data_IF_627509060094
#
_entry.id   IF_627509060094
#
_cell.length_a   1.000
_cell.length_b   1.000
_cell.length_c   1.000
_cell.angle_alpha   90.00
_cell.angle_beta   90.00
_cell.angle_gamma   90.00
#
_symmetry.space_group_name_H-M   'P 1'
#
loop_
_entity.id
_entity.type
_entity.pdbx_description
1 polymer ?
#
# COMPACT_ATOMS: atom_id res chain seq x y z
N UNK A 1 11.35 11.08 6.85
CA UNK A 1 10.19 11.67 5.92
C UNK A 1 8.81 12.01 6.92
N UNK A 2 8.32 12.98 6.68
CA UNK A 2 7.41 13.71 6.89
C UNK A 2 5.84 13.62 6.24
N UNK A 3 5.22 12.27 6.10
CA UNK A 3 3.69 12.77 5.59
C UNK A 3 3.13 12.95 5.78
N UNK A 4 2.00 13.53 4.81
CA UNK A 4 1.20 14.91 5.28
C UNK A 4 -0.13 13.35 5.60
N UNK A 5 -1.04 12.89 6.63
CA UNK A 5 -1.99 12.06 7.06
C UNK A 5 -3.00 12.49 6.76
N UNK A 6 -3.70 14.04 6.67
CA UNK A 6 -4.85 14.42 6.69
C UNK A 6 -4.92 14.26 4.84
N UNK A 7 -3.79 14.93 3.80
CA UNK A 7 -3.63 14.67 2.50
C UNK A 7 -3.74 13.29 2.24
N UNK A 8 -3.22 12.35 2.74
CA UNK A 8 -3.39 10.86 2.69
C UNK A 8 -4.82 10.65 2.65
N UNK A 9 -5.75 10.95 3.48
CA UNK A 9 -6.83 10.31 4.05
C UNK A 9 -7.83 11.27 3.15
N UNK A 10 -7.53 12.27 2.33
CA UNK A 10 -8.57 12.68 1.22
C UNK A 10 -7.78 12.48 0.11
N UNK A 11 -7.13 11.79 -0.24
CA UNK A 11 -6.50 11.82 -2.08
C UNK A 11 -7.47 10.39 -2.13
N UNK A 12 -7.03 9.25 -0.60
CA UNK A 12 -7.68 8.28 -0.71
C UNK A 12 -9.68 8.30 -1.12
N UNK A 13 -10.15 9.35 0.20
CA UNK A 13 -11.66 9.47 0.08
C UNK A 13 -12.16 10.03 -1.59
N UNK A 14 -11.31 10.70 -1.72
CA UNK A 14 -11.12 11.41 -3.37
C UNK A 14 -11.64 9.81 -4.82
N UNK A 15 -10.58 8.94 -3.96
CA UNK A 15 -10.12 7.90 -5.21
C UNK A 15 -10.74 6.56 -5.08
N UNK A 16 -12.13 6.77 -4.08
CA UNK A 16 -13.09 5.64 -3.78
C UNK A 16 -13.84 5.21 -5.12
N UNK A 17 -14.43 5.96 -5.83
CA UNK A 17 -14.99 5.32 -6.92
C UNK A 17 -14.45 4.74 -7.92
N UNK A 18 -12.83 5.77 -8.29
CA UNK A 18 -12.04 5.07 -9.42
C UNK A 18 -11.24 4.43 -9.23
N UNK A 19 -10.87 4.12 -8.01
CA UNK A 19 -9.89 2.84 -7.34
C UNK A 19 -9.75 1.61 -7.91
N UNK A 20 -11.02 0.89 -8.02
CA UNK A 20 -10.92 -0.59 -8.48
C UNK A 20 -11.06 -0.45 -10.46
N UNK A 21 -11.29 0.91 -10.75
CA UNK A 21 -10.75 0.48 -12.09
C UNK A 21 -9.64 1.11 -12.70
N UNK A 22 -8.56 1.22 -11.89
CA UNK A 22 -7.07 1.36 -12.51
C UNK A 22 -6.13 0.66 -11.63
N UNK A 23 -6.63 -0.40 -10.40
CA UNK A 23 -5.83 -0.99 -8.94
C UNK A 23 -5.73 -2.17 -10.01
N UNK A 24 -4.89 -2.60 -11.04
CA UNK A 24 -4.51 -3.95 -11.14
C UNK A 24 -3.07 -4.41 -10.96
N UNK A 25 -2.11 -3.60 -10.60
CA UNK A 25 -0.86 -4.14 -9.83
C UNK A 25 -1.33 -4.24 -8.50
N UNK A 26 -2.42 -3.75 -7.78
CA UNK A 26 -2.18 -3.93 -6.64
C UNK A 26 -3.11 -5.27 -6.24
N UNK A 27 -4.08 -5.37 -7.20
CA UNK A 27 -4.89 -6.73 -7.30
C UNK A 27 -3.92 -7.93 -7.61
N UNK A 28 -2.68 -8.22 -8.90
CA UNK A 28 -1.36 -8.87 -8.37
C UNK A 28 -0.53 -9.38 -8.08
N UNK A 29 -0.61 -8.00 -6.91
CA UNK A 29 0.47 -7.91 -5.82
C UNK A 29 -0.29 -8.82 -4.54
N UNK A 30 -1.70 -8.59 -4.44
CA UNK A 30 -3.05 -8.95 -3.57
C UNK A 30 -3.06 -10.77 -3.65
N UNK A 31 -3.26 -10.78 -4.86
CA UNK A 31 -2.90 -12.31 -4.94
C UNK A 31 -1.68 -12.82 -5.12
N UNK A 32 -0.78 -12.59 -5.35
CA UNK A 32 0.88 -13.37 -4.90
C UNK A 32 1.07 -13.39 -3.61
N UNK A 33 0.29 -12.34 -2.83
CA UNK A 33 0.86 -12.21 -1.22
C UNK A 33 -0.27 -13.37 -0.89
N UNK A 34 -1.40 -13.99 -1.00
CA UNK A 34 -1.94 -14.82 -0.74
C UNK A 34 -1.36 -16.20 -1.20
N UNK A 35 -0.59 -16.18 -2.43
CA UNK A 35 -0.45 -17.64 -2.95
C UNK A 35 0.64 -17.44 -2.26
N UNK A 36 1.67 -16.96 -1.54
CA UNK A 36 2.98 -17.30 -0.73
C UNK A 36 2.89 -17.69 0.72
N UNK A 37 1.25 -17.88 1.10
CA UNK A 37 1.06 -18.30 2.26
C UNK A 37 0.07 -19.60 2.28
N UNK A 38 -0.19 -20.70 3.10
CA UNK A 38 -0.96 -21.30 3.03
C UNK A 38 -2.37 -20.93 3.94
N UNK A 39 -3.26 -19.74 3.26
CA UNK A 39 -4.41 -19.37 3.66
C UNK A 39 -5.52 -20.62 4.17
N UNK A 40 -5.20 -21.78 4.06
CA UNK A 40 -5.81 -22.85 5.19
C UNK A 40 -5.63 -22.96 6.67
N UNK A 41 -4.49 -22.22 6.65
CA UNK A 41 -4.39 -21.88 7.91
C UNK A 41 -4.78 -20.20 8.58
N UNK A 42 -5.03 -19.42 7.95
CA UNK A 42 -5.70 -18.32 8.74
C UNK A 42 -6.77 -18.55 9.13
N UNK A 43 -7.02 -18.79 10.58
CA UNK A 43 -8.33 -19.44 11.57
C UNK A 43 -8.20 -17.85 12.37
N UNK A 44 -9.68 -18.45 13.17
CA UNK A 44 -9.80 -17.24 13.82
C UNK A 44 -10.31 -15.26 13.65
N UNK A 45 -9.34 -14.60 14.50
CA UNK A 45 -9.72 -13.17 13.82
C UNK A 45 -8.87 -12.80 13.22
N UNK A 46 -9.48 -12.52 11.79
CA UNK A 46 -7.87 -11.92 10.90
C UNK A 46 -8.63 -10.05 10.70
N UNK A 47 -7.15 -9.29 10.43
CA UNK A 47 -7.05 -7.90 10.60
C UNK A 47 -6.63 -7.82 8.67
N UNK A 48 -7.14 -7.23 7.62
CA UNK A 48 -7.16 -6.46 6.61
C UNK A 48 -6.72 -4.80 7.22
N UNK A 49 -5.34 -4.83 6.75
CA UNK A 49 -5.00 -3.53 7.45
C UNK A 49 -4.70 -2.53 6.21
N UNK A 50 -5.70 -1.29 6.21
CA UNK A 50 -5.46 -0.38 4.46
C UNK A 50 -5.97 -1.46 3.88
N UNK A 51 -7.21 -1.97 4.23
CA UNK A 51 -8.23 -2.45 3.19
C UNK A 51 -8.55 -1.97 2.18
N UNK A 52 -8.64 -0.74 1.70
CA UNK A 52 -8.58 0.12 0.62
C UNK A 52 -10.39 -0.23 0.17
N UNK A 53 -11.04 -0.64 -0.68
CA UNK A 53 -11.96 -0.72 -1.37
C UNK A 53 -12.57 -2.43 -1.51
N UNK A 54 -11.89 -3.18 -0.61
CA UNK A 54 -12.45 -4.28 -0.07
C UNK A 54 -11.99 -5.75 -0.71
N UNK A 55 -10.40 -5.28 -1.69
CA UNK A 55 -9.92 -6.74 -2.68
C UNK A 55 -9.82 -7.90 -1.57
N UNK A 56 -8.77 -7.22 -0.86
CA UNK A 56 -8.12 -8.30 -0.27
C UNK A 56 -8.87 -9.10 0.85
N UNK A 57 -9.54 -7.98 1.26
CA UNK A 57 -10.44 -8.97 2.25
C UNK A 57 -11.92 -9.71 1.59
N UNK A 58 -12.02 -9.60 0.31
CA UNK A 58 -12.70 -10.23 -0.57
C UNK A 58 -12.01 -11.97 -0.88
N UNK A 59 -11.17 -11.98 -1.21
CA UNK A 59 -10.13 -12.73 -1.43
C UNK A 59 -9.73 -13.55 -0.26
N UNK A 60 -9.92 -13.07 1.40
CA UNK A 60 -9.38 -13.73 2.22
C UNK A 60 -10.83 -14.45 2.63
N UNK A 61 -11.89 -13.72 2.57
CA UNK A 61 -13.23 -14.30 2.65
C UNK A 61 -13.57 -15.70 1.87
N UNK A 62 -13.21 -16.03 0.88
CA UNK A 62 -13.02 -16.70 0.15
C UNK A 62 -11.97 -17.89 0.02
N UNK A 63 -11.16 -17.73 0.68
CA UNK A 63 -9.97 -18.86 1.04
C UNK A 63 -9.66 -19.58 2.47
N UNK A 64 -9.85 -18.49 3.33
CA UNK A 64 -9.50 -18.80 4.82
C UNK A 64 -10.38 -19.03 5.69
N UNK A 65 -10.27 -19.72 6.79
CA UNK A 65 -11.38 -20.32 7.61
C UNK A 65 -11.57 -19.28 8.82
N UNK A 66 -11.53 -18.01 8.30
CA UNK A 66 -11.87 -16.91 9.51
C UNK A 66 -12.90 -17.11 10.64
N UNK A 67 -13.20 -16.61 11.49
CA UNK A 67 -14.07 -16.35 12.12
C UNK A 67 -14.86 -15.01 12.58
N UNK A 68 -13.87 -14.35 12.36
CA UNK A 68 -14.12 -12.59 12.05
C UNK A 68 -13.24 -12.05 11.54
N UNK A 69 -13.96 -11.10 10.39
CA UNK A 69 -12.86 -10.57 9.75
C UNK A 69 -12.88 -8.99 10.01
N UNK A 70 -11.31 -8.15 10.01
CA UNK A 70 -11.81 -6.77 10.72
C UNK A 70 -10.95 -6.40 9.04
N UNK A 71 -11.82 -5.48 8.59
CA UNK A 71 -11.45 -4.78 7.74
C UNK A 71 -11.35 -3.05 7.95
N UNK A 72 -10.15 -2.43 7.93
CA UNK A 72 -9.97 -1.23 9.01
C UNK A 72 -9.04 -0.56 7.69
N UNK A 73 -9.46 0.89 7.35
CA UNK A 73 -8.49 1.44 6.69
C UNK A 73 -9.46 3.28 6.89
N UNK A 74 -8.29 3.84 6.85
CA UNK A 74 -7.79 5.36 7.31
C UNK A 74 -9.06 6.49 6.78
N UNK A 75 -9.77 6.19 5.44
CA UNK A 75 -10.64 6.99 4.41
C UNK A 75 -11.73 6.25 4.70
N UNK A 76 -12.92 6.52 5.16
CA UNK A 76 -13.98 6.01 5.26
C UNK A 76 -14.95 5.90 4.37
N UNK A 77 -14.68 6.61 2.86
CA UNK A 77 -15.19 6.20 1.67
C UNK A 77 -14.70 4.76 1.08
N UNK A 78 -13.46 4.64 1.32
CA UNK A 78 -12.60 3.04 1.12
C UNK A 78 -13.39 2.19 1.88
N UNK A 79 -14.09 2.41 3.26
CA UNK A 79 -14.73 1.19 4.00
C UNK A 79 -15.98 1.02 3.25
N UNK A 80 -16.89 2.47 2.89
CA UNK A 80 -17.73 2.50 2.31
C UNK A 80 -17.86 1.43 1.36
N UNK A 81 -16.96 1.55 0.55
CA UNK A 81 -16.97 0.91 -0.72
C UNK A 81 -16.67 -0.58 -0.55
N UNK A 82 -16.10 -1.00 0.49
CA UNK A 82 -15.69 -2.27 0.77
C UNK A 82 -16.84 -3.34 1.49
N UNK A 83 -17.89 -2.13 2.22
CA UNK A 83 -19.10 -2.80 3.10
C UNK A 83 -19.83 -2.79 1.87
N UNK A 84 -19.94 -1.79 0.91
CA UNK A 84 -21.22 -2.27 -0.02
C UNK A 84 -20.52 -3.55 -1.03
N UNK A 85 -19.33 -3.72 -1.04
CA UNK A 85 -19.00 -4.67 -2.44
C UNK A 85 -19.35 -6.23 -1.59
N UNK A 86 -19.41 -6.08 -0.02
CA UNK A 86 -19.36 -7.32 0.13
C UNK A 86 -20.48 -7.76 1.73
N UNK A 87 -21.45 -6.75 1.11
CA UNK A 87 -23.10 -6.79 2.10
C UNK A 87 -23.50 -8.25 2.22
N UNK A 88 -23.23 -9.08 1.55
CA UNK A 88 -23.73 -10.55 1.08
C UNK A 88 -22.77 -11.18 2.39
N UNK A 89 -21.44 -10.80 2.66
CA UNK A 89 -20.72 -11.45 3.41
C UNK A 89 -20.85 -11.13 5.04
N UNK A 90 -20.76 -12.30 5.84
CA UNK A 90 -20.93 -12.29 7.26
C UNK A 90 -19.63 -11.98 8.37
N UNK A 91 -19.73 -11.99 9.43
CA UNK A 91 -18.69 -12.26 10.77
C UNK A 91 -17.48 -10.69 10.33
N UNK A 92 -17.82 -9.24 9.63
CA UNK A 92 -17.33 -8.75 9.09
C UNK A 92 -17.06 -7.30 10.05
N UNK A 93 -16.22 -7.21 10.72
CA UNK A 93 -16.14 -5.28 11.16
C UNK A 93 -15.32 -4.51 10.36
N UNK A 94 -16.42 -3.14 10.45
CA UNK A 94 -15.48 -2.20 9.57
C UNK A 94 -14.79 -1.22 10.29
N UNK A 95 -13.52 -0.98 10.59
CA UNK A 95 -13.20 -0.12 11.38
C UNK A 95 -12.34 1.38 10.29
N UNK A 96 -12.97 2.42 10.80
CA UNK A 96 -12.60 3.80 10.15
C UNK A 96 -10.96 3.87 11.42
N UNK A 97 -9.68 4.03 11.28
CA UNK A 97 -8.73 3.86 11.86
C UNK A 97 -7.43 4.29 11.35
N UNK A 98 -6.52 4.80 11.79
CA UNK A 98 -5.27 5.12 11.41
C UNK A 98 -4.23 3.61 11.73
N UNK A 99 -3.66 3.23 10.55
CA UNK A 99 -2.88 1.91 11.06
C UNK A 99 -1.40 2.11 12.13
N UNK A 100 -1.10 3.42 11.72
CA UNK A 100 -0.27 3.86 13.57
C UNK A 100 -0.87 3.70 14.95
N UNK A 101 -2.18 3.59 14.80
CA UNK A 101 -2.39 3.47 16.22
C UNK A 101 -4.19 2.66 16.47
N UNK A 102 -3.54 1.61 16.19
CA UNK A 102 -4.94 0.17 16.45
C UNK A 102 -5.63 0.12 17.26
N UNK A 103 -7.20 0.78 17.54
CA UNK A 103 -7.89 0.66 18.29
C UNK A 103 -8.22 -0.56 18.52
N UNK A 104 -7.50 -1.61 19.02
CA UNK A 104 -7.75 -3.15 19.00
C UNK A 104 -6.98 -3.59 20.49
N UNK A 105 -7.71 -4.28 20.95
CA UNK A 105 -7.16 -4.89 22.30
C UNK A 105 -5.79 -5.55 21.63
N UNK A 106 -4.82 -5.97 23.11
CA UNK A 106 -3.68 -7.00 23.38
C UNK A 106 -4.15 -8.40 22.91
N UNK A 107 -3.53 -8.90 21.86
CA UNK A 107 -3.37 -10.53 21.72
C UNK A 107 -4.89 -10.72 21.36
N UNK A 108 -5.50 -10.39 20.38
CA UNK A 108 -6.86 -10.33 19.97
C UNK A 108 -7.28 -11.11 18.44
N UNK A 109 -5.85 -10.69 17.79
CA UNK A 109 -5.53 -11.08 15.99
C UNK A 109 -4.68 -12.02 15.45
N UNK A 110 -5.11 -13.32 15.23
CA UNK A 110 -4.64 -14.35 14.86
C UNK A 110 -3.57 -14.15 13.74
N UNK A 111 -4.61 -12.98 12.40
CA UNK A 111 -3.48 -12.76 11.62
C UNK A 111 -3.77 -11.36 11.17
N UNK A 112 -2.61 -10.77 10.40
CA UNK A 112 -2.48 -9.68 9.89
C UNK A 112 -2.03 -9.71 8.59
N UNK A 113 -2.87 -8.92 7.63
CA UNK A 113 -2.75 -8.89 6.73
C UNK A 113 -2.34 -7.10 6.38
N UNK A 114 -1.89 -7.00 4.68
CA UNK A 114 -2.03 -5.39 4.20
C UNK A 114 -1.28 -5.04 3.17
N UNK A 115 -1.82 -5.01 2.21
CA UNK A 115 -1.54 -4.88 0.63
C UNK A 115 -1.40 -3.42 -0.12
N UNK A 116 0.07 -3.12 0.17
CA UNK A 116 0.29 -1.89 -0.51
C UNK A 116 -0.26 -0.84 0.37
N UNK A 117 -0.48 -0.82 1.78
CA UNK A 117 -0.89 0.13 2.38
C UNK A 117 0.18 0.78 3.36
N UNK A 118 1.30 -0.34 3.86
CA UNK A 118 1.75 0.64 4.94
C UNK A 118 2.87 1.68 4.75
N UNK A 119 3.53 1.82 3.12
CA UNK A 119 3.97 3.28 2.51
C UNK A 119 3.33 3.96 3.09
N UNK A 120 2.37 4.34 3.64
CA UNK A 120 1.61 5.86 3.47
C UNK A 120 1.79 5.90 5.06
N UNK A 121 2.49 4.75 5.91
CA UNK A 121 2.87 5.13 7.05
C UNK A 121 4.04 5.90 7.32
N UNK A 122 4.14 7.03 8.30
CA UNK A 122 5.22 7.77 9.04
C UNK A 122 5.84 6.77 9.69
N UNK A 123 5.57 6.36 10.61
CA UNK A 123 6.80 5.43 11.49
C UNK A 123 6.37 3.87 11.45
N UNK A 124 7.44 3.00 10.71
CA UNK A 124 6.76 1.69 10.42
C UNK A 124 7.26 1.10 11.76
N UNK A 125 8.37 1.40 12.99
CA UNK A 125 8.18 0.96 13.81
C UNK A 125 7.44 1.28 14.99
N UNK A 126 6.76 1.83 14.64
CA UNK A 126 5.58 1.74 15.61
C UNK A 126 4.05 1.48 15.05
N UNK A 127 4.22 1.16 13.79
CA UNK A 127 2.70 0.48 13.18
C UNK A 127 3.56 -1.17 14.08
N UNK A 128 4.89 -1.35 13.52
CA UNK A 128 5.17 -2.93 13.39
C UNK A 128 5.13 -2.95 15.24
N UNK A 129 5.32 -2.06 15.78
CA UNK A 129 4.76 -2.58 17.44
C UNK A 129 3.77 -2.83 17.83
N UNK A 130 2.69 -1.87 17.25
CA UNK A 130 1.29 -2.09 17.38
C UNK A 130 0.82 -3.29 16.76
N UNK A 131 1.30 -3.67 15.70
CA UNK A 131 0.58 -5.08 15.28
C UNK A 131 1.29 -6.16 15.49
N UNK A 132 2.35 -5.91 16.05
CA UNK A 132 3.11 -7.35 17.31
C UNK A 132 2.24 -6.90 18.74
N UNK A 133 1.62 -6.10 19.18
CA UNK A 133 0.92 -6.13 20.34
C UNK A 133 -0.59 -6.82 20.76
N UNK A 134 -1.19 -6.80 19.25
CA UNK A 134 -2.32 -7.53 18.34
C UNK A 134 -2.51 -8.66 18.32
N UNK A 135 -1.69 -9.04 17.75
CA UNK A 135 -1.34 -10.35 17.46
C UNK A 135 -0.84 -11.16 18.47
N UNK A 136 -1.72 -12.53 18.31
CA UNK A 136 -1.77 -13.04 19.11
C UNK A 136 -0.56 -14.19 19.30
N UNK A 137 -0.17 -14.78 20.63
CA UNK A 137 1.24 -15.63 20.12
C UNK A 137 1.11 -16.57 19.15
N UNK A 138 2.10 -16.73 18.02
CA UNK A 138 2.07 -17.80 17.15
C UNK A 138 1.46 -16.67 15.92
N UNK A 139 0.89 -15.92 15.99
CA UNK A 139 0.11 -14.71 14.92
C UNK A 139 0.97 -14.63 14.58
N UNK A 140 0.39 -14.30 12.56
CA UNK A 140 0.95 -14.14 11.58
C UNK A 140 1.12 -12.77 11.12
N UNK A 141 2.22 -12.17 10.80
CA UNK A 141 2.09 -10.72 9.63
C UNK A 141 2.52 -11.16 8.57
N UNK A 142 1.60 -10.75 7.23
CA UNK A 142 1.67 -10.90 6.34
C UNK A 142 1.43 -9.28 4.84
N UNK A 143 2.46 -8.72 4.63
CA UNK A 143 2.17 -7.59 3.64
C UNK A 143 2.80 -7.32 2.48
N UNK A 144 2.37 -6.42 2.01
CA UNK A 144 3.40 -5.83 0.68
C UNK A 144 3.47 -4.05 0.89
N UNK A 145 4.58 -3.80 0.36
CA UNK A 145 4.78 -2.49 0.53
C UNK A 145 5.60 -2.10 -0.59
N UNK A 146 6.01 -0.90 -1.22
CA UNK A 146 6.67 -0.34 -2.46
C UNK A 146 8.21 -0.32 -1.79
N UNK A 147 9.22 -0.79 -2.34
CA UNK A 147 10.58 -0.68 -2.28
C UNK A 147 10.85 0.77 -3.22
N UNK A 148 12.55 1.01 -3.01
CA UNK A 148 13.16 2.03 -3.29
C UNK A 148 12.81 2.63 -5.22
N UNK A 149 13.11 1.19 -5.55
CA UNK A 149 13.01 1.23 -7.12
C UNK A 149 11.61 1.40 -7.87
N UNK A 150 10.65 1.61 -7.03
CA UNK A 150 9.48 2.23 -7.54
C UNK A 150 9.21 3.93 -7.95
N UNK A 151 9.11 3.77 -9.44
CA UNK A 151 8.45 5.06 -10.15
C UNK A 151 10.16 5.79 -10.12
N UNK A 152 11.34 5.01 -9.98
CA UNK A 152 12.51 5.69 -10.42
C UNK A 152 12.25 6.42 -11.84
N UNK A 153 12.11 5.84 -12.83
CA UNK A 153 11.63 7.03 -14.02
C UNK A 153 10.87 8.38 -13.83
N UNK A 154 10.19 8.29 -12.84
CA UNK A 154 9.56 9.36 -12.87
C UNK A 154 9.87 10.05 -11.64
N UNK A 155 10.96 9.73 -10.83
CA UNK A 155 12.02 10.50 -9.89
C UNK A 155 13.27 10.75 -11.14
N UNK A 156 13.62 10.00 -11.88
CA UNK A 156 15.05 10.70 -12.47
C UNK A 156 14.40 12.01 -13.72
N UNK A 157 12.93 11.87 -13.70
CA UNK A 157 12.43 13.14 -14.95
C UNK A 157 12.23 14.24 -14.51
N UNK A 158 11.78 14.10 -13.47
CA UNK A 158 11.53 15.16 -12.06
C UNK A 158 13.03 15.89 -12.13
N UNK A 159 14.36 15.02 -11.59
CA UNK A 159 15.21 15.34 -11.53
C UNK A 159 16.21 16.69 -12.16
N UNK A 160 15.61 16.43 -13.12
CA UNK A 160 15.79 17.45 -14.56
C UNK A 160 15.36 18.66 -14.61
N UNK A 161 14.25 18.62 -13.50
CA UNK A 161 13.02 20.03 -13.61
C UNK A 161 13.96 20.83 -12.76
N UNK A 162 13.31 20.03 -11.42
CA UNK A 162 13.72 20.77 -9.70
C UNK A 162 14.52 20.39 -9.20
N UNK A 163 15.19 20.34 -7.86
CA UNK A 163 15.28 19.25 -6.85
C UNK A 163 14.28 19.46 -5.25
N UNK A 164 13.07 18.96 -5.67
CA UNK A 164 11.82 18.75 -5.06
C UNK A 164 11.53 16.93 -5.49
N UNK A 165 11.43 16.94 -4.04
CA UNK A 165 10.99 14.97 -4.28
C UNK A 165 9.15 15.06 -4.88
N UNK A 166 9.14 14.42 -5.98
CA UNK A 166 8.06 14.49 -6.04
C UNK A 166 7.36 12.86 -6.19
N UNK A 167 7.82 12.19 -5.88
CA UNK A 167 7.51 10.88 -5.26
C UNK A 167 7.75 10.31 -4.10
N UNK A 168 7.51 9.53 -3.51
CA UNK A 168 7.54 9.42 -1.85
C UNK A 168 8.67 8.49 -1.80
N UNK A 169 9.24 8.65 -0.79
CA UNK A 169 10.64 7.68 -0.37
C UNK A 169 10.29 6.26 -0.12
N UNK A 170 10.80 5.02 -0.17
CA UNK A 170 10.30 4.01 0.12
C UNK A 170 11.12 3.35 0.79
N UNK A 171 11.25 2.75 1.92
CA UNK A 171 12.06 1.71 2.79
C UNK A 171 12.42 0.42 1.94
N UNK A 172 13.65 -0.10 1.95
CA UNK A 172 14.04 -1.07 1.56
C UNK A 172 14.22 -2.35 2.08
N UNK A 173 14.51 -3.60 1.87
CA UNK A 173 14.36 -4.76 2.16
C UNK A 173 14.73 -5.14 3.45
N UNK A 174 16.30 -4.09 3.55
CA UNK A 174 17.12 -4.24 4.93
C UNK A 174 16.37 -3.12 5.96
N UNK A 175 15.87 -2.60 5.92
CA UNK A 175 15.48 -1.32 6.74
C UNK A 175 14.22 -1.72 7.29
N UNK A 176 12.73 -2.66 6.27
CA UNK A 176 12.11 -3.34 7.03
C UNK A 176 12.48 -4.61 7.33
N UNK A 177 13.50 -5.31 7.22
CA UNK A 177 13.97 -6.40 8.33
C UNK A 177 14.56 -5.56 9.52
N UNK A 178 14.91 -4.63 9.70
CA UNK A 178 15.27 -4.28 10.94
C UNK A 178 14.29 -3.73 11.79
N UNK A 179 13.01 -2.99 11.13
CA UNK A 179 12.05 -2.63 12.01
C UNK A 179 11.69 -3.64 12.60
N UNK A 180 11.03 -4.82 11.62
CA UNK A 180 10.53 -6.11 12.21
C UNK A 180 11.22 -6.69 13.33
N UNK A 181 12.06 -6.92 13.45
CA UNK A 181 12.97 -7.35 14.40
C UNK A 181 13.04 -6.29 15.70
N UNK A 182 13.19 -5.13 15.65
CA UNK A 182 13.34 -3.97 16.57
C UNK A 182 11.74 -4.32 17.22
N UNK A 183 10.44 -4.03 16.72
CA UNK A 183 9.48 -4.97 17.17
C UNK A 183 9.21 -6.16 17.64
N UNK A 184 9.76 -7.53 17.53
CA UNK A 184 10.23 -8.33 18.10
C UNK A 184 9.37 -9.68 17.42
N UNK A 185 9.54 -9.47 15.90
CA UNK A 185 9.55 -10.66 14.82
C UNK A 185 10.66 -11.35 14.89
N UNK A 186 10.68 -12.48 15.03
CA UNK A 186 12.03 -13.06 15.39
C UNK A 186 12.44 -14.10 13.85
N UNK A 187 11.58 -14.19 12.85
CA UNK A 187 11.40 -15.14 11.51
C UNK A 187 10.44 -14.14 10.91
N UNK A 188 11.58 -13.47 9.80
CA UNK A 188 10.55 -12.56 8.45
C UNK A 188 11.03 -13.59 7.48
N UNK A 189 10.58 -13.79 6.37
CA UNK A 189 10.84 -14.00 4.91
C UNK A 189 10.62 -12.67 4.43
N UNK A 190 11.68 -12.57 3.65
CA UNK A 190 11.57 -10.56 2.48
C UNK A 190 11.83 -11.18 1.75
N UNK A 191 10.89 -10.65 0.56
CA UNK A 191 11.18 -11.08 -0.61
C UNK A 191 10.76 -9.91 -1.76
N UNK A 192 11.48 -9.10 -2.77
CA UNK A 192 11.52 -8.11 -3.68
C UNK A 192 11.18 -8.49 -4.75
N UNK A 193 10.53 -8.09 -5.75
CA UNK A 193 9.69 -8.37 -7.04
C UNK A 193 9.42 -7.31 -7.79
N UNK A 194 10.17 -7.48 -8.81
CA UNK A 194 9.73 -5.96 -9.77
C UNK A 194 8.55 -5.91 -10.70
N UNK A 195 7.59 -4.72 -10.49
CA UNK A 195 6.21 -4.95 -12.11
C UNK A 195 6.95 -4.14 -12.85
N UNK A 196 7.00 -4.21 -14.35
CA UNK A 196 6.55 -3.29 -14.84
C UNK A 196 5.62 -2.70 -15.65
N UNK A 197 4.83 -1.41 -15.17
CA UNK A 197 3.60 -1.29 -15.87
C UNK A 197 3.68 -0.86 -17.42
N UNK A 198 3.41 -0.48 -18.39
CA UNK A 198 3.21 0.65 -19.57
C UNK A 198 2.46 0.99 -19.77
N UNK A 199 2.57 1.98 -20.20
CA UNK A 199 1.28 3.27 -20.41
C UNK A 199 1.93 3.91 -21.97
N UNK A 200 0.68 4.17 -22.49
CA UNK A 200 0.68 4.76 -23.77
C UNK A 200 1.34 6.14 -23.81
N UNK A 201 1.31 7.06 -22.90
CA UNK A 201 2.30 8.63 -22.30
C UNK A 201 2.71 8.56 -20.90
N UNK A 202 3.53 9.64 -20.35
CA UNK A 202 3.86 10.05 -19.24
C UNK A 202 2.15 10.17 -18.64
N UNK A 203 1.05 11.29 -19.46
CA UNK A 203 0.32 11.48 -18.97
C UNK A 203 -0.77 10.91 -18.73
N UNK A 204 -1.16 9.52 -19.47
CA UNK A 204 -2.01 8.32 -18.80
C UNK A 204 -1.17 7.64 -17.17
N UNK A 205 0.36 7.40 -17.47
CA UNK A 205 0.73 7.22 -15.78
C UNK A 205 0.30 7.81 -15.04
N UNK A 206 0.75 9.21 -15.13
CA UNK A 206 0.17 10.58 -13.95
C UNK A 206 -1.57 10.09 -13.50
N UNK A 207 -2.72 10.47 -14.57
CA UNK A 207 -3.98 9.77 -14.64
C UNK A 207 -4.34 8.96 -13.56
N UNK A 208 -3.73 7.43 -14.21
CA UNK A 208 -3.61 6.18 -13.33
C UNK A 208 -3.33 6.55 -10.99
N UNK A 209 -1.92 7.22 -11.51
CA UNK A 209 -1.76 7.45 -9.82
C UNK A 209 -2.56 8.06 -8.95
N UNK A 210 -3.23 9.15 -9.77
CA UNK A 210 -4.38 10.18 -9.73
C UNK A 210 -5.37 9.50 -9.35
N UNK A 211 -5.82 8.90 -10.18
CA UNK A 211 -6.98 7.67 -9.80
C UNK A 211 -7.10 6.79 -8.66
N UNK A 212 -5.45 6.47 -8.28
CA UNK A 212 -5.76 5.70 -7.01
C UNK A 212 -5.13 6.03 -6.07
N UNK A 213 -5.35 7.59 -5.88
CA UNK A 213 -5.51 8.73 -5.07
C UNK A 213 -3.79 8.38 -4.50
N UNK A 214 -2.80 7.97 -4.99
CA UNK A 214 -1.43 7.84 -4.61
C UNK A 214 -0.49 9.10 -5.71
N UNK A 215 -1.40 10.26 -5.02
CA UNK A 215 -0.66 11.78 -5.18
C UNK A 215 0.06 11.93 -3.92
N UNK A 216 1.46 12.26 -4.17
CA UNK A 216 2.75 12.89 -3.67
C UNK A 216 1.79 13.89 -2.19
N UNK A 217 2.16 13.25 -1.03
CA UNK A 217 1.72 13.50 0.13
C UNK A 217 2.74 14.33 1.49
N UNK A 218 3.91 14.49 0.84
CA UNK A 218 4.84 14.55 1.52
C UNK A 218 4.37 16.09 2.29
N UNK A 219 5.11 15.76 3.51
CA UNK A 219 5.02 17.55 4.18
C UNK A 219 5.79 18.49 3.83
N UNK A 220 5.85 19.43 3.72
CA UNK A 220 6.50 20.26 2.91
C UNK A 220 7.11 20.26 1.42
N UNK A 221 5.92 19.78 0.64
CA UNK A 221 5.96 19.74 -1.14
C UNK A 221 5.57 21.01 -1.30
N UNK A 222 6.49 21.79 -2.35
CA UNK A 222 6.30 23.02 -3.40
C UNK A 222 5.03 23.06 -3.18
N UNK A 223 4.57 23.73 -2.59
CA UNK A 223 3.20 24.58 -3.10
C UNK A 223 2.89 25.14 -4.06
N UNK A 224 3.97 25.59 -4.91
CA UNK A 224 3.63 26.24 -5.87
C UNK A 224 2.85 25.72 -7.15
N UNK A 225 2.20 26.14 -8.01
CA UNK A 225 1.20 25.15 -8.91
C UNK A 225 2.78 24.96 -10.07
N UNK A 226 2.91 23.70 -10.65
CA UNK A 226 3.36 22.61 -11.32
C UNK A 226 3.16 23.74 -12.17
N UNK A 227 4.05 24.57 -12.97
CA UNK A 227 3.91 25.18 -14.42
C UNK A 227 3.72 24.25 -15.96
N UNK A 228 3.20 24.64 -16.52
CA UNK A 228 3.29 24.31 -17.91
C UNK A 228 4.12 23.60 -18.38
N UNK A 229 4.97 24.72 -18.64
CA UNK A 229 6.21 24.42 -19.02
C UNK A 229 7.55 23.48 -18.20
N UNK A 230 7.31 23.34 -16.88
CA UNK A 230 8.12 22.54 -15.62
C UNK A 230 7.10 21.12 -15.82
N UNK A 231 5.94 20.62 -16.22
CA UNK A 231 5.23 19.55 -17.00
C UNK A 231 5.66 18.97 -17.59
N UNK A 232 6.11 19.96 -18.93
CA UNK A 232 6.48 19.33 -20.45
C UNK A 232 8.05 19.50 -20.56
N UNK A 233 9.20 20.02 -20.02
CA UNK A 233 10.22 19.27 -19.41
C UNK A 233 10.37 18.29 -18.64
N UNK A 234 9.71 17.55 -17.81
CA UNK A 234 9.37 16.55 -17.20
C UNK A 234 8.94 15.71 -18.04
N UNK A 235 8.14 15.29 -18.91
CA UNK A 235 7.47 14.71 -19.84
C UNK A 235 8.53 14.40 -20.68
N UNK A 236 9.22 15.49 -21.31
CA UNK A 236 10.36 15.26 -22.76
C UNK A 236 11.60 14.28 -21.94
N UNK A 237 11.54 14.44 -20.57
CA UNK A 237 12.52 13.51 -19.85
C UNK A 237 12.31 12.61 -19.96
N UNK A 238 11.18 11.77 -19.12
CA UNK A 238 10.71 10.91 -19.07
C UNK A 238 10.73 10.12 -20.32
N UNK A 239 9.96 10.28 -21.40
CA UNK A 239 9.97 9.75 -22.46
C UNK A 239 11.33 9.14 -23.22
N UNK A 240 12.45 10.00 -22.61
CA UNK A 240 14.10 8.80 -23.27
C UNK A 240 13.78 7.38 -22.48
N UNK A 241 12.97 7.45 -21.52
CA UNK A 241 12.91 5.68 -21.30
C UNK A 241 11.93 5.04 -21.92
N UNK A 242 11.22 5.59 -22.99
CA UNK A 242 10.44 5.11 -24.45
C UNK A 242 10.84 3.51 -24.80
N UNK A 243 9.99 2.56 -24.19
CA UNK A 243 10.51 1.19 -25.09
C UNK A 243 9.14 0.73 -26.01
N UNK A 244 9.07 0.20 -27.21
CA UNK A 244 8.33 0.26 -27.97
C UNK A 244 6.96 1.04 -28.20
N UNK A 245 7.41 2.35 -28.42
CA UNK A 245 6.34 3.82 -28.34
C UNK A 245 5.41 3.66 -26.86
N UNK A 246 5.44 2.60 -25.92
CA UNK A 246 5.56 3.09 -24.58
C UNK A 246 6.26 3.55 -23.90
N UNK A 247 5.84 4.12 -22.79
CA UNK A 247 6.50 4.47 -21.45
C UNK A 247 6.72 3.82 -20.38
N UNK A 248 7.46 2.74 -19.70
CA UNK A 248 7.35 2.44 -18.74
C UNK A 248 7.70 3.29 -17.32
N UNK A 249 6.90 2.01 -16.28
CA UNK A 249 6.18 2.55 -14.89
C UNK A 249 7.18 1.59 -14.21
N UNK A 250 8.13 1.35 -13.51
CA UNK A 250 8.99 0.12 -12.61
C UNK A 250 7.95 0.18 -11.17
N UNK A 251 7.58 -0.83 -10.31
CA UNK A 251 7.51 -0.58 -9.71
C UNK A 251 7.89 -1.96 -8.37
N UNK A 252 8.64 -1.76 -7.57
CA UNK A 252 9.32 -2.39 -6.37
C UNK A 252 8.52 -3.24 -5.82
N UNK A 253 8.11 -4.17 -5.47
CA UNK A 253 7.49 -4.56 -4.19
C UNK A 253 7.78 -5.51 -3.67
N UNK A 254 7.68 -5.14 -2.16
CA UNK A 254 8.69 -6.02 -1.30
C UNK A 254 7.30 -6.62 -0.10
N UNK A 255 7.64 -8.21 -0.47
CA UNK A 255 6.61 -8.88 0.15
C UNK A 255 6.81 -9.24 1.65
N UNK A 256 6.09 -9.12 2.57
CA UNK A 256 6.57 -10.06 3.90
C UNK A 256 5.97 -10.71 4.23
N UNK A 257 6.78 -11.87 5.19
CA UNK A 257 5.62 -12.68 5.83
C UNK A 257 6.70 -13.26 7.35
N UNK A 258 6.22 -12.44 8.14
CA UNK A 258 6.66 -12.60 9.90
C UNK A 258 5.74 -13.15 10.89
N UNK A 259 5.56 -14.32 11.89
CA UNK A 259 5.44 -14.85 12.84
C UNK A 259 5.85 -13.94 14.38
N UNK A 260 5.11 -14.21 15.26
CA UNK A 260 5.52 -13.62 16.38
C UNK A 260 6.04 -14.41 17.33
#
# INVERSE_FOLDING_TARGET
MTLDKAGIKRSFAAASDTYDSVAELQRTVGRELLQAIDTTHLTGTLLDLGCGTGFLTGELLARSRYETMIALDIALPMLQATQSKLADKRNINYVCADAEHLPLGGQCIDGVLSNLALQWCRNLDAVFTDIKRVLKPEGQLVFSTFGPQTLHELKSAWATVDHHSHVNEFYSETQLKHFLLQAGFKNSQVKSTVYISRYQSVWTLMQELKHLGAQHVVAGRNKKITTKTAMQKMITAYEKHKVSDQVPATFEVISVIAKV
#
